data_IF_475164627785
#
_entry.id   IF_475164627785
#
_cell.length_a   1.000
_cell.length_b   1.000
_cell.length_c   1.000
_cell.angle_alpha   90.00
_cell.angle_beta   90.00
_cell.angle_gamma   90.00
#
_symmetry.space_group_name_H-M   'P 1'
#
loop_
_entity.id
_entity.type
_entity.pdbx_description
1 polymer ?
#
# COMPACT_ATOMS: atom_id res chain seq x y z
N UNK A 1 11.52 2.06 -15.91
CA UNK A 1 10.71 2.24 -15.13
C UNK A 1 10.12 0.41 -15.30
N UNK A 2 9.37 -0.29 -14.62
CA UNK A 2 8.43 -1.19 -14.74
C UNK A 2 7.09 -0.74 -14.90
N UNK A 3 6.43 -1.31 -16.22
CA UNK A 3 5.23 -0.85 -16.42
C UNK A 3 4.15 -1.84 -16.16
N UNK A 4 3.12 -1.44 -15.49
CA UNK A 4 1.88 -2.18 -15.61
C UNK A 4 1.13 -2.18 -16.51
N UNK A 5 -0.37 -2.85 -16.82
CA UNK A 5 -1.06 -3.29 -17.60
C UNK A 5 -1.65 -2.18 -17.77
N UNK A 6 -2.35 -1.26 -19.13
CA UNK A 6 -2.87 -0.25 -19.71
C UNK A 6 -4.24 -0.50 -19.06
N UNK A 7 -5.49 0.62 -19.44
CA UNK A 7 -6.77 -0.09 -19.44
C UNK A 7 -6.92 -0.07 -20.54
N UNK A 8 -6.18 0.04 -21.42
CA UNK A 8 -6.96 -0.88 -22.95
C UNK A 8 -6.61 -2.66 -22.89
N UNK A 9 -5.49 -2.92 -22.17
CA UNK A 9 -5.25 -4.04 -21.60
C UNK A 9 -6.30 -4.77 -20.67
N UNK A 10 -6.63 -4.26 -19.62
CA UNK A 10 -8.00 -4.99 -18.42
C UNK A 10 -9.10 -4.69 -19.58
N UNK A 11 -9.37 -4.04 -20.52
CA UNK A 11 -11.06 -3.48 -21.11
C UNK A 11 -10.92 -4.96 -21.97
N UNK A 12 -9.80 -5.08 -22.38
CA UNK A 12 -9.63 -6.68 -23.37
C UNK A 12 -9.62 -8.06 -22.55
N UNK A 13 -9.35 -7.94 -21.67
CA UNK A 13 -9.02 -9.16 -20.84
C UNK A 13 -10.93 -9.33 -20.41
N UNK A 14 -11.46 -8.26 -19.71
CA UNK A 14 -12.85 -7.96 -19.48
C UNK A 14 -13.70 -8.31 -20.55
N UNK A 15 -13.57 -8.04 -21.75
CA UNK A 15 -14.23 -8.75 -23.04
C UNK A 15 -14.27 -10.35 -22.85
N UNK A 16 -13.06 -10.35 -23.12
CA UNK A 16 -12.63 -12.38 -22.97
C UNK A 16 -13.55 -12.91 -21.76
N UNK A 17 -13.19 -12.59 -20.47
CA UNK A 17 -14.31 -12.74 -19.58
C UNK A 17 -15.48 -13.05 -19.65
N UNK A 18 -15.83 -11.76 -20.60
CA UNK A 18 -17.65 -12.33 -20.37
C UNK A 18 -17.69 -12.78 -21.64
N UNK A 19 -17.42 -13.32 -22.29
CA UNK A 19 -17.62 -13.98 -23.55
C UNK A 19 -17.81 -13.21 -25.19
N UNK A 20 -16.97 -11.67 -24.58
CA UNK A 20 -17.21 -10.61 -25.72
C UNK A 20 -16.88 -10.89 -27.13
N UNK A 21 -16.38 -11.85 -27.63
CA UNK A 21 -16.41 -12.03 -28.75
C UNK A 21 -17.98 -13.20 -29.26
N UNK A 22 -18.67 -13.25 -28.28
CA UNK A 22 -19.85 -13.75 -28.99
C UNK A 22 -20.80 -13.12 -28.40
N UNK A 23 -21.26 -12.33 -27.75
CA UNK A 23 -21.79 -11.11 -26.96
C UNK A 23 -21.57 -9.93 -26.96
N UNK A 24 -22.22 -9.01 -27.57
CA UNK A 24 -21.49 -7.60 -27.26
C UNK A 24 -22.13 -6.90 -26.11
N UNK A 25 -21.82 -6.38 -25.25
CA UNK A 25 -21.79 -6.09 -24.03
C UNK A 25 -22.36 -4.80 -24.16
N UNK A 26 -23.33 -4.33 -23.07
CA UNK A 26 -24.29 -3.44 -23.52
C UNK A 26 -23.37 -1.69 -22.52
N UNK A 27 -22.91 -2.24 -21.60
CA UNK A 27 -21.76 -1.59 -20.71
C UNK A 27 -20.24 -1.64 -21.68
N UNK A 28 -20.08 -1.80 -22.84
CA UNK A 28 -18.73 -1.77 -23.60
C UNK A 28 -18.95 -0.29 -23.46
N UNK A 29 -18.59 0.61 -23.37
CA UNK A 29 -18.66 1.81 -23.59
C UNK A 29 -18.22 2.76 -22.07
N UNK A 30 -18.50 2.09 -20.93
CA UNK A 30 -17.89 2.04 -19.60
C UNK A 30 -17.39 1.92 -19.30
N UNK A 31 -16.54 0.69 -19.45
CA UNK A 31 -15.61 -0.63 -19.62
C UNK A 31 -13.69 0.51 -19.30
N UNK A 32 -13.82 1.42 -19.41
CA UNK A 32 -12.54 2.27 -19.40
C UNK A 32 -12.70 2.76 -17.81
N UNK A 33 -14.18 3.36 -17.92
CA UNK A 33 -14.37 3.84 -16.67
C UNK A 33 -14.65 2.95 -15.85
N UNK A 34 -15.01 2.00 -15.75
CA UNK A 34 -15.27 0.77 -14.68
C UNK A 34 -13.81 0.55 -14.31
N UNK A 35 -12.58 0.29 -14.81
CA UNK A 35 -11.47 -0.17 -14.85
C UNK A 35 -10.83 1.37 -13.75
N UNK A 36 -10.79 2.40 -14.43
CA UNK A 36 -10.20 3.45 -14.00
C UNK A 36 -10.81 4.16 -12.65
N UNK A 37 -11.85 4.48 -12.21
CA UNK A 37 -12.44 4.86 -11.28
C UNK A 37 -13.45 4.24 -10.70
N UNK A 38 -14.13 2.86 -10.54
CA UNK A 38 -14.72 2.17 -10.06
C UNK A 38 -13.69 0.68 -9.40
N UNK A 39 -12.83 0.00 -10.46
CA UNK A 39 -12.35 -0.70 -9.59
C UNK A 39 -10.79 -0.69 -9.21
N UNK A 40 -10.18 0.28 -9.94
CA UNK A 40 -8.69 0.77 -9.33
C UNK A 40 -9.15 1.92 -8.36
N UNK A 41 -9.86 3.05 -8.11
CA UNK A 41 -10.01 3.19 -6.72
C UNK A 41 -10.88 2.55 -5.41
N UNK A 42 -11.34 1.64 -5.43
CA UNK A 42 -11.61 0.63 -4.97
C UNK A 42 -10.22 0.10 -4.28
N UNK A 43 -9.53 -0.72 -5.25
CA UNK A 43 -8.36 -1.39 -4.82
C UNK A 43 -7.67 -0.50 -4.38
N UNK A 44 -7.17 0.62 -4.49
CA UNK A 44 -6.61 2.13 -3.56
C UNK A 44 -6.72 1.95 -2.40
N UNK A 45 -7.68 1.27 -1.64
CA UNK A 45 -8.15 1.54 -0.35
C UNK A 45 -7.23 -0.05 0.21
N UNK A 46 -6.81 -0.98 -0.24
CA UNK A 46 -6.22 -1.73 -0.06
C UNK A 46 -4.73 -1.94 -0.16
N UNK A 47 -4.11 -1.03 -1.15
CA UNK A 47 -2.77 -0.63 -1.41
C UNK A 47 -1.85 -0.08 -0.81
N UNK A 48 -2.33 -0.37 0.79
CA UNK A 48 -1.52 0.56 2.09
C UNK A 48 -0.38 0.29 2.65
N UNK A 49 0.59 -0.49 1.77
CA UNK A 49 1.74 -0.97 1.60
C UNK A 49 2.71 0.21 2.43
N UNK A 50 3.52 0.09 3.58
CA UNK A 50 4.66 1.39 3.60
C UNK A 50 5.67 0.71 3.17
N UNK A 51 6.23 1.87 2.56
CA UNK A 51 7.42 1.91 1.55
C UNK A 51 8.02 2.70 2.63
N UNK A 52 9.50 2.42 2.39
CA UNK A 52 10.90 3.46 3.50
C UNK A 52 11.22 4.07 2.48
N UNK A 53 12.09 5.31 2.16
CA UNK A 53 12.63 6.12 1.80
C UNK A 53 13.79 6.87 3.22
N UNK A 54 15.11 6.54 2.09
CA UNK A 54 16.12 7.41 2.72
C UNK A 54 16.81 8.81 2.09
N UNK A 55 16.46 9.78 2.82
CA UNK A 55 17.24 10.86 1.93
C UNK A 55 17.88 11.96 2.95
N UNK A 56 18.73 12.78 2.23
CA UNK A 56 19.59 13.83 3.09
C UNK A 56 18.72 14.55 4.08
N UNK A 57 19.15 15.01 5.30
CA UNK A 57 18.16 16.02 5.70
C UNK A 57 18.33 17.57 5.67
N UNK A 58 16.89 18.15 5.27
CA UNK A 58 16.76 19.33 5.30
C UNK A 58 15.97 19.70 5.29
N UNK A 59 15.70 21.18 5.88
CA UNK A 59 14.33 21.63 6.73
C UNK A 59 12.90 21.36 6.02
N UNK A 60 13.33 21.45 4.57
CA UNK A 60 12.32 21.01 3.60
C UNK A 60 12.54 20.40 2.29
N UNK A 61 12.07 19.47 2.00
CA UNK A 61 12.26 18.55 1.39
C UNK A 61 10.82 17.91 0.64
N UNK A 62 11.03 18.41 -1.24
CA UNK A 62 10.34 18.13 -1.91
C UNK A 62 9.60 16.42 -2.22
N UNK A 63 8.88 16.37 -2.18
CA UNK A 63 8.81 15.02 -2.55
C UNK A 63 7.71 14.62 -3.79
N UNK A 64 7.88 15.98 -4.68
CA UNK A 64 6.50 15.52 -5.82
C UNK A 64 6.59 14.11 -6.84
N UNK A 65 8.00 14.04 -7.33
CA UNK A 65 8.60 13.21 -7.65
C UNK A 65 8.94 11.81 -7.48
N UNK A 66 8.25 11.51 -5.91
CA UNK A 66 8.13 10.54 -5.12
C UNK A 66 6.86 9.78 -4.89
N UNK A 67 5.88 10.14 -5.83
CA UNK A 67 4.39 9.42 -5.67
C UNK A 67 4.39 9.13 -4.20
N UNK A 68 4.51 10.17 -3.67
CA UNK A 68 4.37 10.24 -1.66
C UNK A 68 2.56 10.61 -1.86
N UNK A 69 1.92 9.31 -1.00
CA UNK A 69 0.61 9.79 -0.80
C UNK A 69 0.20 10.47 0.91
N UNK A 70 0.37 9.80 1.96
CA UNK A 70 0.69 9.57 3.20
C UNK A 70 2.20 9.33 4.00
N UNK A 71 2.37 10.11 4.70
CA UNK A 71 3.44 9.53 5.91
C UNK A 71 3.11 9.31 7.33
N UNK A 72 3.62 7.87 6.91
CA UNK A 72 3.32 7.55 8.32
C UNK A 72 4.32 8.06 9.53
N UNK A 73 5.41 7.69 9.06
CA UNK A 73 6.23 8.24 10.38
C UNK A 73 7.60 8.67 9.82
N UNK A 74 8.51 9.30 9.96
CA UNK A 74 9.97 10.31 9.77
C UNK A 74 10.60 10.05 10.70
N UNK A 75 11.35 8.77 10.39
CA UNK A 75 12.71 8.62 11.67
C UNK A 75 14.41 9.24 11.48
N UNK A 76 15.11 9.76 12.00
CA UNK A 76 16.21 10.11 12.04
C UNK A 76 17.23 8.95 11.92
N UNK A 77 18.39 8.71 10.92
CA UNK A 77 18.93 7.73 10.66
C UNK A 77 20.09 8.20 11.49
N UNK A 78 20.39 7.40 12.40
CA UNK A 78 21.38 6.96 13.26
C UNK A 78 23.13 7.90 12.36
N UNK A 79 24.04 8.79 12.71
CA UNK A 79 25.29 8.79 12.39
C UNK A 79 25.94 7.87 13.49
N UNK A 80 27.03 6.66 13.05
CA UNK A 80 27.17 5.88 13.14
C UNK A 80 28.65 6.20 14.46
N UNK A 81 28.53 7.47 14.54
CA UNK A 81 29.32 8.41 15.04
C UNK A 81 29.36 8.96 16.24
N UNK A 82 27.70 9.33 16.63
CA UNK A 82 26.85 9.63 17.92
C UNK A 82 26.68 8.74 18.75
N UNK A 83 27.48 8.27 19.68
CA UNK A 83 27.13 7.38 20.72
C UNK A 83 26.47 8.12 21.69
N UNK A 84 25.38 8.13 21.70
CA UNK A 84 24.20 9.26 22.42
C UNK A 84 24.21 9.17 23.69
N UNK A 85 24.85 8.24 24.18
CA UNK A 85 24.94 8.54 25.65
C UNK A 85 26.47 7.73 26.72
N UNK A 86 28.10 8.16 25.80
CA UNK A 86 29.19 8.03 26.27
C UNK A 86 29.18 6.51 26.01
N UNK A 87 28.38 5.49 26.31
CA UNK A 87 28.44 3.99 26.54
C UNK A 87 28.71 3.55 25.26
N UNK A 88 29.92 3.57 24.81
CA UNK A 88 30.46 2.68 23.95
C UNK A 88 29.95 1.50 23.49
N UNK A 89 29.23 0.97 22.81
CA UNK A 89 28.99 -0.64 22.68
C UNK A 89 30.16 -1.39 23.29
N UNK A 90 31.58 -1.14 22.87
CA UNK A 90 32.40 -1.72 23.31
C UNK A 90 32.83 -1.71 24.60
N UNK A 91 32.71 -0.80 25.04
CA UNK A 91 32.87 -0.45 26.88
C UNK A 91 31.82 -1.74 27.75
N UNK A 92 30.67 -1.58 27.27
CA UNK A 92 29.76 -2.97 27.87
C UNK A 92 30.60 -4.02 27.70
N UNK A 93 30.39 -4.32 26.44
CA UNK A 93 31.05 -5.88 25.96
C UNK A 93 32.55 -6.11 26.79
N UNK A 94 33.28 -5.30 27.04
CA UNK A 94 34.51 -5.54 27.97
C UNK A 94 34.22 -5.34 29.75
N UNK A 95 32.94 -4.84 30.09
CA UNK A 95 32.87 -4.94 31.17
C UNK A 95 32.23 -6.14 31.96
N UNK A 96 31.81 -6.86 30.98
CA UNK A 96 30.69 -7.53 30.88
C UNK A 96 31.05 -9.23 30.78
N UNK A 97 32.70 -9.27 29.53
CA UNK A 97 33.11 -10.26 29.25
C UNK A 97 33.41 -10.86 30.69
N UNK A 98 33.54 -10.78 31.95
CA UNK A 98 34.55 -11.52 32.58
C UNK A 98 33.46 -12.44 33.51
N UNK A 99 32.00 -12.04 33.90
CA UNK A 99 30.74 -12.27 34.71
C UNK A 99 30.21 -13.37 33.88
N UNK A 100 30.00 -13.36 32.80
CA UNK A 100 28.73 -14.05 32.19
C UNK A 100 29.49 -14.92 30.68
N UNK A 101 28.75 -16.62 30.73
CA UNK A 101 28.90 -16.84 29.62
C UNK A 101 28.14 -16.28 28.65
N UNK A 102 28.90 -16.60 27.22
CA UNK A 102 28.87 -15.70 25.83
C UNK A 102 27.24 -16.32 25.77
N UNK A 103 26.16 -16.93 25.83
CA UNK A 103 24.37 -16.94 25.70
C UNK A 103 23.91 -16.06 26.54
N UNK A 104 24.77 -15.50 27.24
CA UNK A 104 23.76 -14.93 28.00
C UNK A 104 24.03 -13.52 27.54
N UNK A 105 25.41 -13.27 27.70
CA UNK A 105 25.66 -11.92 26.59
C UNK A 105 25.26 -11.44 25.25
N UNK A 106 24.45 -12.48 24.46
CA UNK A 106 23.38 -12.18 23.86
C UNK A 106 22.44 -12.05 24.00
N UNK A 107 21.15 -12.63 25.15
CA UNK A 107 20.64 -12.01 25.26
C UNK A 107 20.33 -10.78 26.08
N UNK A 108 21.50 -10.62 26.92
CA UNK A 108 21.11 -8.93 27.49
C UNK A 108 21.61 -8.10 26.28
N UNK A 109 22.57 -8.20 25.09
CA UNK A 109 22.73 -7.53 24.03
C UNK A 109 21.37 -7.22 23.39
N UNK A 110 20.44 -7.88 23.46
CA UNK A 110 18.92 -8.09 22.43
C UNK A 110 18.09 -7.22 23.32
N UNK A 111 18.46 -7.56 24.52
CA UNK A 111 17.35 -6.96 25.36
C UNK A 111 17.24 -5.55 25.25
N UNK A 112 18.59 -5.10 26.03
CA UNK A 112 19.56 -3.60 25.74
C UNK A 112 19.42 -3.00 24.43
N UNK A 113 19.19 -3.80 22.85
CA UNK A 113 19.07 -3.02 21.74
C UNK A 113 17.29 -2.87 22.05
N UNK A 114 16.64 -3.74 22.32
CA UNK A 114 14.93 -3.73 22.59
C UNK A 114 14.13 -2.70 23.32
N UNK A 115 15.13 -2.24 24.60
CA UNK A 115 15.38 -1.15 25.67
C UNK A 115 15.46 0.18 25.17
N UNK A 116 16.80 0.58 24.04
CA UNK A 116 17.21 1.19 23.88
C UNK A 116 16.15 2.04 22.07
N UNK A 117 15.85 1.09 21.75
CA UNK A 117 14.86 1.14 20.51
C UNK A 117 13.62 1.59 20.99
N UNK A 118 13.05 0.90 21.98
CA UNK A 118 11.50 1.57 22.94
C UNK A 118 12.01 2.83 23.25
N UNK A 119 12.90 2.95 24.44
CA UNK A 119 12.83 4.46 24.21
C UNK A 119 13.07 5.61 23.21
N UNK A 120 14.16 5.31 22.32
CA UNK A 120 14.45 6.12 21.17
C UNK A 120 12.96 6.05 20.74
N UNK A 121 11.79 5.40 20.36
CA UNK A 121 10.79 5.24 19.88
C UNK A 121 9.52 6.11 20.87
N UNK A 122 9.84 6.58 22.13
CA UNK A 122 9.36 6.40 23.19
C UNK A 122 9.74 8.24 23.11
N UNK A 123 10.61 8.66 23.07
CA UNK A 123 11.61 9.46 22.85
C UNK A 123 11.76 10.66 22.19
N UNK A 124 11.59 10.36 20.72
CA UNK A 124 11.47 10.98 19.60
C UNK A 124 10.92 12.35 19.22
N UNK A 125 11.07 12.74 20.56
CA UNK A 125 10.53 14.60 20.71
C UNK A 125 11.84 14.95 19.39
N UNK A 126 12.53 14.64 19.16
CA UNK A 126 13.64 15.83 18.60
C UNK A 126 13.82 16.41 17.32
N UNK A 127 12.88 15.26 16.65
CA UNK A 127 12.62 15.08 15.06
C UNK A 127 10.93 15.74 15.43
N UNK A 128 10.45 16.50 14.64
CA UNK A 128 9.05 16.91 14.18
C UNK A 128 8.63 17.64 13.29
N UNK A 129 7.66 17.07 12.10
CA UNK A 129 7.41 16.73 10.54
C UNK A 129 5.94 17.05 10.57
N UNK A 130 6.11 18.23 9.46
CA UNK A 130 4.34 18.31 8.90
C UNK A 130 4.98 17.93 7.24
N UNK A 131 4.04 17.58 7.06
CA UNK A 131 3.69 17.01 5.58
C UNK A 131 2.40 17.94 4.80
N UNK A 132 2.84 18.71 3.95
CA UNK A 132 1.55 19.61 3.13
C UNK A 132 0.92 18.35 1.68
N UNK A 133 -0.01 18.33 1.83
CA UNK A 133 -0.11 17.09 0.78
C UNK A 133 -0.59 18.26 -0.64
N UNK A 134 -0.89 19.28 -0.39
CA UNK A 134 -1.10 20.27 -1.68
C UNK A 134 -0.26 19.84 -2.28
N UNK A 135 0.66 20.62 -1.68
CA UNK A 135 2.62 21.07 -2.03
C UNK A 135 3.03 20.17 -2.45
N UNK A 136 2.87 18.76 -1.66
CA UNK A 136 3.85 17.59 -1.57
C UNK A 136 5.74 17.75 -0.86
N UNK A 137 5.32 18.90 -0.09
CA UNK A 137 6.34 18.98 0.68
C UNK A 137 6.12 18.85 2.78
N UNK A 138 7.67 17.98 3.07
CA UNK A 138 8.09 17.48 4.10
C UNK A 138 8.31 18.76 4.64
N UNK A 139 7.94 19.03 5.90
CA UNK A 139 9.01 20.29 6.61
C UNK A 139 9.58 19.79 7.93
N UNK A 140 10.54 20.08 8.31
CA UNK A 140 11.34 18.95 9.66
C UNK A 140 11.80 19.89 10.52
N UNK A 141 11.17 19.67 11.52
CA UNK A 141 12.04 20.86 12.61
C UNK A 141 12.77 19.49 13.56
N UNK A 142 13.79 19.42 13.45
CA UNK A 142 14.95 18.69 14.40
C UNK A 142 15.60 19.80 15.24
N UNK A 143 15.51 19.23 16.49
CA UNK A 143 16.64 19.72 17.09
C UNK A 143 18.66 19.53 17.15
N UNK A 144 18.93 20.24 17.61
CA UNK A 144 20.62 20.18 17.72
C UNK A 144 21.12 19.21 18.36
N UNK A 145 21.84 17.96 17.71
CA UNK A 145 23.18 18.14 16.59
C UNK A 145 21.73 17.70 15.62
N UNK A 146 21.89 18.51 14.24
CA UNK A 146 21.08 18.36 13.42
C UNK A 146 21.71 16.64 13.00
N UNK A 147 20.09 16.19 11.68
CA UNK A 147 20.39 14.56 11.49
C UNK A 147 21.25 14.80 10.35
N UNK A 148 22.32 14.27 9.99
CA UNK A 148 22.74 13.66 8.57
C UNK A 148 21.61 13.88 7.35
N UNK A 149 21.25 12.32 7.70
CA UNK A 149 19.86 11.79 6.87
C UNK A 149 18.43 11.51 7.93
N UNK A 150 17.61 11.20 7.14
CA UNK A 150 16.60 10.43 7.59
C UNK A 150 15.80 9.52 6.82
N UNK A 151 15.05 8.75 7.62
CA UNK A 151 14.38 7.83 6.86
C UNK A 151 12.72 8.13 6.92
N UNK A 152 11.81 8.17 5.80
CA UNK A 152 10.42 8.41 5.54
C UNK A 152 9.46 7.32 5.21
N UNK A 153 9.03 6.89 6.02
CA UNK A 153 7.83 5.65 6.17
C UNK A 153 6.81 6.11 5.53
N UNK A 154 6.16 5.88 4.46
CA UNK A 154 4.73 6.69 3.61
C UNK A 154 4.17 5.47 2.67
N UNK A 155 2.97 5.67 2.59
CA UNK A 155 2.19 4.74 1.48
C UNK A 155 2.47 5.35 0.13
N UNK A 156 2.75 5.13 -0.81
CA UNK A 156 2.96 5.59 -2.05
C UNK A 156 1.00 5.63 -2.70
N UNK A 157 1.14 7.03 -3.63
CA UNK A 157 -0.01 7.64 -4.11
C UNK A 157 0.04 6.78 -5.52
N UNK A 158 -0.91 6.04 -6.35
CA UNK A 158 -1.10 5.27 -7.30
C UNK A 158 -1.82 6.89 -8.15
N UNK A 159 -1.32 7.38 -9.27
CA UNK A 159 -2.22 8.12 -10.17
C UNK A 159 -3.39 7.27 -11.65
N UNK A 160 -2.12 6.94 -11.78
CA UNK A 160 -2.95 5.81 -12.67
C UNK A 160 -2.72 4.21 -13.11
N UNK A 161 -3.34 3.55 -13.24
CA UNK A 161 -3.66 2.08 -13.68
C UNK A 161 -2.28 1.47 -13.88
N UNK A 162 -1.57 2.12 -15.10
CA UNK A 162 -0.32 1.56 -15.41
C UNK A 162 0.82 1.79 -14.40
N UNK A 163 0.88 2.36 -13.16
CA UNK A 163 1.99 2.18 -12.35
C UNK A 163 1.48 1.33 -11.34
N UNK A 164 0.10 0.22 -11.56
CA UNK A 164 0.60 -0.97 -10.83
C UNK A 164 0.77 -2.08 -11.80
N UNK A 165 2.48 -2.53 -11.23
CA UNK A 165 3.14 -3.22 -11.73
C UNK A 165 3.56 -4.78 -11.20
N UNK A 166 2.99 -4.84 -9.86
CA UNK A 166 2.72 -5.91 -8.89
C UNK A 166 2.01 -7.06 -9.75
N UNK A 167 2.64 -8.15 -10.25
CA UNK A 167 1.68 -9.10 -10.44
C UNK A 167 0.37 -9.53 -9.58
N UNK A 168 0.62 -9.76 -8.30
CA UNK A 168 -0.50 -9.83 -7.21
C UNK A 168 -1.85 -8.19 -7.52
N UNK A 169 -1.38 -7.07 -7.51
CA UNK A 169 -2.01 -6.18 -7.50
C UNK A 169 -3.30 -5.97 -8.48
N UNK A 170 -2.32 -6.44 -9.77
CA UNK A 170 -2.89 -6.93 -11.52
C UNK A 170 -3.82 -7.70 -11.20
N UNK A 171 -3.58 -8.85 -10.74
CA UNK A 171 -4.70 -10.25 -10.59
C UNK A 171 -5.67 -9.67 -9.68
N UNK A 172 -5.78 -8.83 -9.01
CA UNK A 172 -6.98 -8.21 -7.90
C UNK A 172 -7.65 -7.23 -8.82
N UNK A 173 -6.99 -6.33 -9.58
CA UNK A 173 -7.63 -5.43 -10.25
C UNK A 173 -8.10 -5.90 -11.51
N UNK A 174 -7.75 -6.76 -12.21
CA UNK A 174 -8.82 -8.32 -13.13
C UNK A 174 -9.77 -8.22 -12.61
N UNK A 175 -9.85 -8.73 -11.22
CA UNK A 175 -11.14 -9.72 -10.79
C UNK A 175 -12.31 -8.58 -10.40
N UNK A 176 -11.42 -7.48 -9.74
CA UNK A 176 -12.69 -5.89 -9.45
C UNK A 176 -13.04 -5.51 -10.79
N UNK A 177 -12.36 -5.74 -11.55
CA UNK A 177 -12.67 -5.07 -12.91
C UNK A 177 -13.70 -6.20 -13.35
N UNK A 178 -13.66 -6.99 -13.49
CA UNK A 178 -14.71 -8.30 -14.20
C UNK A 178 -16.11 -7.97 -13.20
N UNK A 179 -16.10 -8.26 -11.85
CA UNK A 179 -17.07 -8.11 -10.94
C UNK A 179 -17.72 -6.84 -11.50
N UNK A 180 -16.91 -5.91 -11.04
CA UNK A 180 -18.09 -4.47 -11.26
C UNK A 180 -18.66 -4.17 -12.48
N UNK A 181 -17.93 -5.30 -13.78
CA UNK A 181 -18.69 -5.22 -15.21
C UNK A 181 -19.77 -5.86 -15.30
N UNK A 182 -19.46 -7.47 -14.33
CA UNK A 182 -21.37 -8.21 -13.91
C UNK A 182 -21.83 -7.36 -13.48
N UNK A 183 -21.31 -6.77 -12.66
CA UNK A 183 -22.88 -5.60 -11.51
C UNK A 183 -23.60 -4.81 -12.73
N UNK A 184 -22.66 -3.98 -13.11
CA UNK A 184 -23.28 -2.73 -14.43
C UNK A 184 -24.37 -3.92 -15.25
N UNK A 185 -23.53 -4.49 -15.98
CA UNK A 185 -24.33 -5.52 -17.05
C UNK A 185 -26.03 -6.30 -16.50
N UNK A 186 -25.71 -6.79 -15.13
CA UNK A 186 -26.38 -7.11 -14.63
C UNK A 186 -27.61 -6.19 -14.48
N UNK A 187 -27.45 -4.67 -13.63
CA UNK A 187 -28.32 -3.89 -13.78
C UNK A 187 -28.75 -3.36 -15.28
N UNK A 188 -28.36 -3.32 -16.24
CA UNK A 188 -28.97 -3.10 -17.14
C UNK A 188 -29.49 -4.01 -17.93
N UNK A 189 -29.40 -5.15 -17.90
CA UNK A 189 -30.26 -6.52 -18.04
C UNK A 189 -31.11 -6.32 -17.29
N UNK A 190 -31.48 -6.42 -16.42
CA UNK A 190 -32.61 -6.50 -15.18
C UNK A 190 -33.52 -5.29 -15.59
N UNK A 191 -33.42 -4.86 -16.18
CA UNK A 191 -33.93 -3.22 -17.01
C UNK A 191 -35.35 -3.90 -18.04
N UNK A 192 -34.50 -4.75 -18.38
CA UNK A 192 -34.90 -5.38 -19.70
C UNK A 192 -35.88 -6.30 -19.45
N UNK A 193 -37.12 -6.33 -19.18
CA UNK A 193 -38.24 -7.21 -19.05
C UNK A 193 -39.04 -7.35 -20.18
N UNK A 194 -38.20 -8.87 -21.12
CA UNK A 194 -39.08 -8.93 -22.20
C UNK A 194 -40.64 -9.73 -21.71
N UNK A 195 -41.68 -8.93 -22.06
CA UNK A 195 -43.23 -9.34 -21.70
C UNK A 195 -43.46 -10.56 -22.96
N UNK A 196 -42.52 -10.84 -23.77
CA UNK A 196 -42.85 -12.55 -24.65
C UNK A 196 -41.76 -12.96 -24.06
N UNK A 197 -42.48 -14.10 -22.89
CA UNK A 197 -41.87 -15.45 -22.60
C UNK A 197 -41.01 -16.21 -22.87
N UNK A 198 -39.83 -15.71 -23.87
CA UNK A 198 -39.26 -16.80 -24.44
C UNK A 198 -37.48 -16.49 -24.03
N UNK A 199 -37.06 -15.13 -24.15
CA UNK A 199 -35.57 -15.00 -23.00
C UNK A 199 -35.73 -14.65 -22.05
N UNK A 200 -35.40 -15.40 -21.04
CA UNK A 200 -34.85 -14.89 -19.66
C UNK A 200 -33.53 -14.10 -19.39
N UNK A 201 -33.65 -12.89 -19.64
CA UNK A 201 -32.34 -12.30 -19.37
C UNK A 201 -31.57 -12.71 -17.76
N UNK A 202 -30.25 -13.01 -18.08
CA UNK A 202 -29.58 -13.35 -16.78
C UNK A 202 -29.08 -12.27 -15.87
N UNK A 203 -29.77 -11.08 -15.82
CA UNK A 203 -28.93 -9.61 -15.08
C UNK A 203 -29.07 -10.16 -13.86
N UNK A 204 -30.26 -10.46 -13.27
CA UNK A 204 -29.91 -11.59 -11.71
C UNK A 204 -29.23 -12.07 -11.22
N UNK A 205 -28.77 -13.02 -12.22
CA UNK A 205 -27.50 -14.28 -11.86
C UNK A 205 -26.48 -13.55 -11.91
N UNK A 206 -25.97 -12.40 -12.78
CA UNK A 206 -25.02 -11.59 -12.95
C UNK A 206 -24.84 -10.59 -11.99
N UNK A 207 -25.79 -9.99 -11.44
CA UNK A 207 -25.76 -9.06 -9.52
C UNK A 207 -25.44 -10.01 -8.76
N UNK A 208 -26.13 -11.14 -8.74
CA UNK A 208 -25.50 -12.47 -7.38
C UNK A 208 -24.11 -12.64 -7.60
N UNK A 209 -23.93 -13.24 -8.78
CA UNK A 209 -22.15 -13.46 -9.08
C UNK A 209 -21.37 -12.64 -8.71
N UNK A 210 -21.89 -10.99 -9.06
CA UNK A 210 -20.65 -9.83 -8.61
C UNK A 210 -20.70 -9.55 -6.87
N UNK A 211 -21.89 -9.57 -6.76
CA UNK A 211 -21.89 -9.59 -5.69
C UNK A 211 -20.86 -10.29 -4.25
N UNK A 212 -21.05 -11.88 -4.94
CA UNK A 212 -20.27 -12.61 -4.12
C UNK A 212 -18.82 -12.58 -4.03
N UNK A 213 -18.28 -12.31 -5.57
CA UNK A 213 -17.12 -12.02 -6.12
C UNK A 213 -16.66 -10.91 -5.40
N UNK A 214 -17.36 -9.71 -5.25
CA UNK A 214 -16.81 -8.65 -4.71
C UNK A 214 -16.53 -8.91 -3.29
N UNK A 215 -17.71 -9.58 -2.61
CA UNK A 215 -17.07 -9.52 -0.69
C UNK A 215 -16.15 -10.63 -0.91
N UNK A 216 -15.84 -12.09 -1.86
CA UNK A 216 -14.95 -12.91 -1.44
C UNK A 216 -13.32 -11.70 -1.70
N UNK A 217 -13.43 -11.23 -2.72
CA UNK A 217 -12.19 -10.58 -3.14
C UNK A 217 -12.09 -9.37 -1.88
N UNK A 218 -12.63 -8.96 -1.17
CA UNK A 218 -12.71 -7.91 -0.22
C UNK A 218 -11.94 -8.60 1.12
N UNK A 219 -12.97 -9.68 1.16
CA UNK A 219 -12.50 -10.72 2.28
C UNK A 219 -11.26 -11.01 2.38
N UNK A 220 -10.40 -11.41 1.13
CA UNK A 220 -9.53 -11.90 0.81
C UNK A 220 -8.31 -10.72 1.02
N UNK A 221 -8.19 -9.51 0.62
CA UNK A 221 -8.10 -8.23 0.52
C UNK A 221 -7.41 -8.16 2.17
N UNK A 222 -8.37 -8.06 2.82
CA UNK A 222 -8.34 -7.49 4.40
C UNK A 222 -8.05 -8.08 5.26
N UNK A 223 -7.79 -9.85 4.59
CA UNK A 223 -7.22 -10.89 5.55
C UNK A 223 -5.20 -10.49 5.46
N UNK A 224 -5.26 -10.05 4.22
CA UNK A 224 -3.96 -9.86 3.47
C UNK A 224 -3.38 -8.58 4.37
N UNK A 225 -3.84 -7.69 4.30
CA UNK A 225 -3.47 -6.06 5.15
C UNK A 225 -3.50 -6.66 6.89
N UNK A 226 -4.00 -7.38 7.34
CA UNK A 226 -4.26 -7.90 8.43
C UNK A 226 -2.78 -8.66 9.02
N UNK A 227 -2.56 -9.65 8.05
CA UNK A 227 -1.46 -10.29 7.94
C UNK A 227 -0.19 -9.54 7.97
N UNK A 228 0.41 -8.04 6.93
CA UNK A 228 0.95 -6.99 6.77
C UNK A 228 1.37 -6.49 8.60
N UNK A 229 0.05 -5.95 8.54
CA UNK A 229 0.10 -5.36 10.12
C UNK A 229 0.96 -5.97 11.52
N UNK A 230 0.79 -7.55 11.41
CA UNK A 230 1.17 -8.49 12.33
C UNK A 230 2.63 -8.58 12.39
N UNK A 231 3.46 -8.56 11.22
CA UNK A 231 4.50 -8.55 11.13
C UNK A 231 5.09 -7.30 11.17
N UNK A 232 4.55 -6.12 10.78
CA UNK A 232 5.55 -4.51 11.09
C UNK A 232 5.49 -3.99 12.53
#
# INVERSE_FOLDING_TARGET
MKKGWEVDDYVNYIKVQMGGSVVSLACEQDLPFIVEKIAFEDLKNYMQTSHYMSCGYAPMIDLSDKQVGHIKHVFRNKNNNVSMIGLDSNMFIYQNQGQYGVNQFAKDQIVYNLLINQVRNTLSTDLDWQYDEAEEKLYLYAQYPLPTSITIQYIPEFKDVSEVYTPYWISYLKRLAVAYTKETEGRIRSKYTLNSGTYNLDGNTLLSEAASELQQIRTELNENINLNETIS
#
